data_IF_663059488201
#
_entry.id   IF_663059488201
#
_cell.length_a   1.000
_cell.length_b   1.000
_cell.length_c   1.000
_cell.angle_alpha   90.00
_cell.angle_beta   90.00
_cell.angle_gamma   90.00
#
_symmetry.space_group_name_H-M   'P 1'
#
loop_
_entity.id
_entity.type
_entity.pdbx_description
1 polymer ?
#
# COMPACT_ATOMS: atom_id res chain seq x y z
N UNK A 1 -5.74 -18.21 -29.03
CA UNK A 1 -5.56 -16.40 -29.01
C UNK A 1 -6.48 -16.31 -28.61
N UNK A 2 -6.41 -15.77 -26.91
CA UNK A 2 -7.49 -15.09 -26.24
C UNK A 2 -7.93 -13.75 -26.69
N UNK A 3 -9.41 -13.53 -26.71
CA UNK A 3 -10.15 -12.40 -27.80
C UNK A 3 -10.56 -11.12 -26.56
N UNK A 4 -11.03 -11.94 -25.21
CA UNK A 4 -11.62 -10.96 -24.15
C UNK A 4 -11.24 -11.79 -23.01
N UNK A 5 -10.82 -10.59 -21.78
CA UNK A 5 -10.81 -11.17 -20.36
C UNK A 5 -11.76 -10.64 -19.65
N UNK A 6 -11.81 -11.33 -18.27
CA UNK A 6 -13.21 -10.93 -17.60
C UNK A 6 -11.86 -9.70 -16.35
N UNK A 7 -12.29 -8.53 -16.60
CA UNK A 7 -11.86 -8.03 -15.30
C UNK A 7 -12.56 -8.05 -14.38
N UNK A 8 -11.75 -7.25 -13.23
CA UNK A 8 -12.42 -6.98 -12.02
C UNK A 8 -12.38 -5.71 -11.68
N UNK A 9 -13.67 -4.60 -11.48
CA UNK A 9 -14.08 -3.37 -11.15
C UNK A 9 -14.71 -3.31 -9.72
N UNK A 10 -13.62 -2.51 -9.21
CA UNK A 10 -13.78 -2.07 -7.65
C UNK A 10 -15.11 -1.22 -7.52
N UNK A 11 -15.87 -0.89 -6.42
CA UNK A 11 -16.57 0.30 -6.41
C UNK A 11 -15.91 1.49 -6.19
N UNK A 12 -16.59 2.85 -6.50
CA UNK A 12 -16.23 4.32 -6.11
C UNK A 12 -16.25 4.22 -5.02
N UNK A 13 -15.95 5.02 -4.12
CA UNK A 13 -15.73 4.78 -2.34
C UNK A 13 -16.10 6.32 -2.06
N UNK A 14 -15.51 7.51 -2.97
CA UNK A 14 -15.33 8.97 -2.71
C UNK A 14 -16.13 9.67 -1.41
N UNK A 15 -17.11 9.08 -2.12
CA UNK A 15 -18.90 9.54 -1.63
C UNK A 15 -19.93 8.00 -0.44
N UNK A 16 -19.26 7.08 -0.47
CA UNK A 16 -19.69 5.78 -0.24
C UNK A 16 -19.68 6.20 1.81
N UNK A 17 -21.02 6.29 1.83
CA UNK A 17 -21.56 5.55 3.61
C UNK A 17 -20.95 4.44 3.93
N UNK A 18 -20.46 4.88 5.11
CA UNK A 18 -19.19 3.37 5.94
C UNK A 18 -20.49 2.62 6.68
N UNK A 19 -21.13 2.22 7.02
CA UNK A 19 -21.70 1.62 8.28
C UNK A 19 -21.22 0.18 8.59
N UNK A 20 -20.75 0.23 10.08
CA UNK A 20 -20.07 -0.89 10.53
C UNK A 20 -21.11 -1.83 11.54
N UNK A 21 -21.01 -3.36 10.68
CA UNK A 21 -21.65 -3.87 11.95
C UNK A 21 -21.23 -3.54 13.40
N UNK A 22 -21.42 -4.51 14.55
CA UNK A 22 -21.20 -4.26 16.12
C UNK A 22 -20.36 -5.23 16.33
N UNK A 23 -19.92 -5.78 15.42
CA UNK A 23 -18.80 -6.60 15.91
C UNK A 23 -17.70 -6.10 14.99
N UNK A 24 -17.61 -5.38 13.89
CA UNK A 24 -16.02 -4.59 13.37
C UNK A 24 -15.98 -3.30 13.93
N UNK A 25 -17.10 -2.87 14.66
CA UNK A 25 -16.88 -1.33 15.26
C UNK A 25 -16.30 -1.65 16.71
N UNK A 26 -16.38 -2.88 16.96
CA UNK A 26 -15.84 -2.99 18.05
C UNK A 26 -14.29 -3.49 18.20
N UNK A 27 -14.02 -3.57 16.91
CA UNK A 27 -12.83 -4.65 17.04
C UNK A 27 -11.93 -3.25 16.65
N UNK A 28 -12.49 -2.62 15.63
CA UNK A 28 -11.96 -0.86 15.49
C UNK A 28 -11.70 0.01 16.34
N UNK A 29 -12.96 0.03 17.35
CA UNK A 29 -12.56 0.39 18.85
C UNK A 29 -11.12 -0.05 19.70
N UNK A 30 -11.15 -1.51 19.85
CA UNK A 30 -10.08 -1.79 20.14
C UNK A 30 -8.53 -1.64 19.74
N UNK A 31 -8.57 -1.97 18.63
CA UNK A 31 -7.39 -1.25 17.72
C UNK A 31 -6.96 -0.07 17.97
N UNK A 32 -8.21 0.40 18.05
CA UNK A 32 -7.71 2.60 18.00
C UNK A 32 -7.27 2.74 19.36
N UNK A 33 -7.73 1.60 20.41
CA UNK A 33 -7.44 2.27 21.78
C UNK A 33 -6.23 1.74 22.20
N UNK A 34 -5.49 0.71 22.03
CA UNK A 34 -4.43 -0.07 21.91
C UNK A 34 -3.18 0.44 21.27
N UNK A 35 -3.78 1.38 19.92
CA UNK A 35 -2.68 2.26 19.17
C UNK A 35 -1.98 3.62 20.37
N UNK A 36 -3.83 4.03 20.76
CA UNK A 36 -3.64 5.19 21.70
C UNK A 36 -2.58 5.06 23.51
N UNK A 37 -2.90 3.77 23.76
CA UNK A 37 -1.97 3.52 24.54
C UNK A 37 -0.75 2.74 24.51
N UNK A 38 -0.04 2.52 23.52
CA UNK A 38 0.94 2.37 22.93
C UNK A 38 1.77 3.76 22.76
N UNK A 39 1.21 5.06 21.94
CA UNK A 39 1.92 6.01 21.59
C UNK A 39 1.83 6.63 23.01
N UNK A 40 0.46 6.67 24.08
CA UNK A 40 0.58 7.20 25.23
C UNK A 40 1.81 6.89 26.36
N UNK A 41 2.41 5.47 26.03
CA UNK A 41 3.12 5.21 26.77
C UNK A 41 4.84 5.39 26.47
N UNK A 42 5.05 5.29 24.74
CA UNK A 42 6.15 5.13 24.39
C UNK A 42 6.52 6.23 23.52
N UNK A 43 5.86 7.64 23.05
CA UNK A 43 5.68 8.27 22.05
C UNK A 43 7.20 8.68 21.95
N UNK A 44 7.90 8.93 23.66
CA UNK A 44 9.24 9.67 23.44
C UNK A 44 10.49 8.73 22.92
N UNK A 45 10.14 7.57 23.36
CA UNK A 45 11.13 6.23 23.11
C UNK A 45 10.71 5.53 22.03
N UNK A 46 9.59 5.48 20.99
CA UNK A 46 9.42 5.60 19.59
C UNK A 46 10.27 6.20 18.76
N UNK A 47 9.68 7.52 18.96
CA UNK A 47 10.88 8.84 18.17
C UNK A 47 11.71 8.23 17.52
N UNK A 48 13.18 7.71 18.81
CA UNK A 48 14.37 7.47 18.69
C UNK A 48 14.35 5.64 17.64
N UNK A 49 13.18 5.38 18.13
CA UNK A 49 13.09 3.87 17.28
C UNK A 49 12.46 3.76 15.72
N UNK A 50 11.98 5.44 15.60
CA UNK A 50 11.36 5.48 14.24
C UNK A 50 12.27 4.93 13.06
N UNK A 51 13.09 4.75 12.77
CA UNK A 51 14.29 4.13 11.73
C UNK A 51 13.87 3.01 11.84
N UNK A 52 14.21 2.22 13.08
CA UNK A 52 14.03 1.23 13.49
C UNK A 52 12.84 0.12 13.53
N UNK A 53 11.57 0.70 13.47
CA UNK A 53 10.40 0.31 13.05
C UNK A 53 10.58 0.20 11.89
N UNK A 54 10.34 1.19 11.06
CA UNK A 54 10.41 1.69 9.63
C UNK A 54 10.85 1.04 8.55
N UNK A 55 12.53 0.20 9.14
CA UNK A 55 13.26 -0.97 8.73
C UNK A 55 12.40 -2.27 8.87
N UNK A 56 11.89 -2.32 10.24
CA UNK A 56 11.19 -4.04 10.53
C UNK A 56 9.89 -3.80 9.80
N UNK A 57 9.13 -3.17 9.05
CA UNK A 57 7.99 -2.86 8.64
C UNK A 57 8.41 -3.17 6.30
N UNK A 58 9.41 -2.46 6.62
CA UNK A 58 10.32 -2.48 5.13
C UNK A 58 10.92 -4.32 4.67
N UNK A 59 11.29 -4.73 6.25
CA UNK A 59 11.53 -6.14 5.92
C UNK A 59 10.75 -7.27 5.81
N UNK A 60 9.33 -6.86 6.96
CA UNK A 60 8.08 -7.53 6.33
C UNK A 60 7.55 -7.55 5.57
N UNK A 61 6.99 -6.31 4.81
CA UNK A 61 6.82 -5.87 3.91
C UNK A 61 7.74 -6.81 2.33
N UNK A 62 8.82 -6.66 2.41
CA UNK A 62 9.26 -7.25 1.51
C UNK A 62 9.98 -9.25 1.51
N UNK A 63 9.40 -9.36 2.41
CA UNK A 63 9.39 -11.22 2.74
C UNK A 63 8.06 -11.37 2.47
N UNK A 64 7.16 -10.49 2.90
CA UNK A 64 5.91 -11.19 2.01
C UNK A 64 5.37 -11.21 0.33
N UNK A 65 6.40 -10.16 0.01
CA UNK A 65 7.10 -10.43 -1.56
C UNK A 65 8.25 -11.20 -1.81
N UNK A 66 8.38 -12.05 -1.26
CA UNK A 66 9.78 -13.11 -1.49
C UNK A 66 10.86 -12.11 -1.57
N UNK A 67 11.24 -10.82 -1.58
CA UNK A 67 12.15 -10.02 -1.06
C UNK A 67 12.77 -10.42 0.32
N UNK A 68 14.02 -10.75 -0.02
CA UNK A 68 14.95 -11.18 1.77
C UNK A 68 16.56 -11.03 1.16
N UNK A 69 16.91 -10.25 1.91
CA UNK A 69 18.50 -9.31 2.28
C UNK A 69 18.63 -9.86 3.26
N UNK A 70 20.21 -9.54 3.38
CA UNK A 70 20.82 -9.75 4.85
C UNK A 70 20.76 -8.57 5.82
N UNK A 71 20.74 -8.10 7.17
CA UNK A 71 21.36 -6.86 7.80
C UNK A 71 22.34 -6.09 7.46
N UNK A 72 23.21 -6.77 7.14
CA UNK A 72 24.54 -5.98 6.87
C UNK A 72 24.44 -5.73 4.99
N UNK A 73 23.79 -6.22 4.05
CA UNK A 73 23.41 -6.09 3.18
C UNK A 73 22.37 -5.06 2.75
N UNK A 74 21.03 -4.68 3.72
CA UNK A 74 20.03 -3.93 4.24
C UNK A 74 21.15 -2.37 4.42
N UNK A 75 21.84 -2.53 5.62
CA UNK A 75 22.02 -1.38 6.08
C UNK A 75 23.11 -1.05 5.01
N UNK A 76 24.09 -1.75 4.01
CA UNK A 76 24.83 -0.71 3.11
C UNK A 76 24.28 -0.20 2.29
N UNK A 77 23.20 -0.96 1.90
CA UNK A 77 21.81 -0.28 0.84
C UNK A 77 21.62 0.97 1.09
N UNK A 78 21.53 1.51 2.42
CA UNK A 78 20.61 2.45 2.70
C UNK A 78 21.77 3.77 2.85
N UNK A 79 22.96 3.30 3.31
CA UNK A 79 24.27 4.33 3.11
C UNK A 79 24.75 4.68 1.69
N UNK A 80 23.62 3.84 0.56
CA UNK A 80 24.93 3.69 -0.73
C UNK A 80 25.74 3.24 -1.46
N UNK A 81 25.95 1.80 -0.39
CA UNK A 81 27.15 0.90 -0.49
C UNK A 81 26.55 -0.26 -1.47
N UNK A 82 27.29 -0.95 -2.30
CA UNK A 82 26.87 -1.84 -3.04
C UNK A 82 26.30 -3.18 -2.42
N UNK A 83 25.42 -3.19 -2.84
CA UNK A 83 24.80 -4.44 -1.70
C UNK A 83 23.80 -5.11 -3.04
N UNK A 84 23.49 -6.30 -2.94
CA UNK A 84 22.26 -6.90 -3.56
C UNK A 84 21.07 -6.47 -3.97
N UNK A 85 20.30 -6.92 -5.05
CA UNK A 85 19.24 -6.18 -5.63
C UNK A 85 18.13 -5.84 -4.76
N UNK A 86 18.00 -7.47 -3.71
CA UNK A 86 17.16 -7.34 -2.43
C UNK A 86 17.14 -6.54 -1.53
N UNK A 87 18.57 -5.90 -1.20
CA UNK A 87 18.67 -5.08 -0.32
C UNK A 87 18.23 -3.50 -0.91
N UNK A 88 18.40 -3.50 -2.32
CA UNK A 88 18.52 -2.27 -2.70
C UNK A 88 17.26 -2.42 -3.02
N UNK A 89 16.46 -2.87 -2.98
CA UNK A 89 14.65 -2.79 -3.25
C UNK A 89 14.45 -2.19 -1.59
N UNK A 90 14.42 -3.28 -0.57
CA UNK A 90 14.30 -2.85 0.73
C UNK A 90 14.66 -1.43 1.44
N UNK A 91 15.65 -0.91 0.78
CA UNK A 91 16.01 0.24 1.15
C UNK A 91 15.56 1.42 0.78
N UNK A 92 15.04 1.40 -0.75
CA UNK A 92 14.06 2.20 -1.62
C UNK A 92 12.77 2.21 -1.10
N UNK A 93 12.01 1.03 -0.78
CA UNK A 93 10.65 1.15 0.45
C UNK A 93 10.93 1.62 1.25
N UNK A 94 12.05 1.84 2.05
CA UNK A 94 12.11 2.53 3.13
C UNK A 94 11.94 3.99 3.16
N UNK A 95 13.33 4.60 2.19
CA UNK A 95 13.04 5.71 1.53
C UNK A 95 11.52 6.48 0.98
N UNK A 96 11.02 5.37 0.35
CA UNK A 96 9.73 5.63 -0.61
C UNK A 96 8.46 6.19 0.89
N UNK A 97 8.38 5.18 1.74
CA UNK A 97 7.61 5.18 2.98
C UNK A 97 8.17 6.92 3.80
N UNK A 98 8.97 6.94 4.08
CA UNK A 98 9.68 8.04 4.57
C UNK A 98 9.27 9.09 3.59
N UNK A 99 9.38 9.38 2.49
CA UNK A 99 8.67 10.09 1.95
C UNK A 99 7.63 10.23 1.71
N UNK A 100 6.41 9.70 1.78
CA UNK A 100 5.02 9.77 1.83
C UNK A 100 5.05 10.09 3.38
N UNK A 101 5.58 9.44 4.73
CA UNK A 101 5.41 9.85 5.96
C UNK A 101 5.69 12.10 6.17
N UNK A 102 6.58 12.16 5.57
CA UNK A 102 7.59 13.27 5.52
C UNK A 102 6.57 14.71 4.83
N UNK A 103 5.31 13.96 3.59
CA UNK A 103 4.61 14.85 3.32
C UNK A 103 3.21 15.46 4.23
N UNK A 104 2.85 14.58 4.63
CA UNK A 104 1.75 14.15 5.59
C UNK A 104 1.89 15.17 6.86
N UNK A 105 2.85 15.48 7.19
CA UNK A 105 3.15 16.36 8.26
C UNK A 105 2.63 17.92 8.53
N UNK A 106 2.22 18.20 7.39
CA UNK A 106 1.22 19.63 7.17
C UNK A 106 0.04 19.17 6.40
N UNK A 107 -1.05 19.83 7.05
CA UNK A 107 -2.01 20.09 6.94
C UNK A 107 -3.14 20.15 5.31
N UNK A 108 -2.13 19.25 4.68
CA UNK A 108 -1.93 19.33 3.29
C UNK A 108 -2.31 18.21 2.41
N UNK A 109 -3.15 18.39 1.81
CA UNK A 109 -4.44 17.20 0.79
C UNK A 109 -3.39 16.06 0.51
N UNK A 110 -3.26 14.86 0.61
CA UNK A 110 -2.70 13.44 0.33
C UNK A 110 -3.27 14.06 -1.50
N UNK A 111 -1.85 13.85 -2.45
CA UNK A 111 -1.87 14.25 -3.99
C UNK A 111 -1.42 12.51 -4.70
N UNK A 112 -2.12 12.51 -5.93
CA UNK A 112 -1.66 11.34 -6.72
C UNK A 112 -0.47 11.35 -6.91
N UNK A 113 0.09 12.78 -6.74
CA UNK A 113 1.97 12.94 -6.96
C UNK A 113 2.50 12.24 -6.01
N UNK A 114 1.54 12.33 -4.65
CA UNK A 114 2.80 11.88 -3.64
C UNK A 114 2.78 10.37 -3.71
N UNK A 115 2.13 9.92 -3.91
CA UNK A 115 2.12 8.25 -4.06
C UNK A 115 3.05 7.80 -5.85
N UNK A 116 2.56 8.86 -6.39
CA UNK A 116 3.89 8.45 -7.77
C UNK A 116 5.22 8.78 -7.54
N UNK A 117 5.13 9.74 -6.52
CA UNK A 117 6.76 10.11 -6.43
C UNK A 117 7.34 8.91 -5.50
N UNK A 118 6.62 9.02 -4.38
CA UNK A 118 6.84 7.11 -3.70
C UNK A 118 7.39 6.06 -4.12
N UNK A 119 6.29 5.85 -5.70
CA UNK A 119 6.22 4.95 -6.51
C UNK A 119 7.71 4.89 -7.05
N UNK A 120 7.88 6.09 -7.74
CA UNK A 120 9.21 6.43 -8.59
C UNK A 120 10.46 6.07 -7.95
N UNK A 121 10.21 6.79 -6.59
CA UNK A 121 11.71 6.56 -5.82
C UNK A 121 11.92 5.15 -5.11
N UNK A 122 11.10 4.20 -5.28
CA UNK A 122 10.99 2.61 -5.41
C UNK A 122 11.14 1.98 -6.35
N UNK A 123 11.14 2.09 -7.45
CA UNK A 123 11.28 1.85 -8.38
C UNK A 123 12.84 1.84 -9.16
N UNK A 124 13.16 3.07 -8.75
CA UNK A 124 14.16 3.56 -9.09
C UNK A 124 15.72 3.21 -9.92
N UNK A 125 16.19 1.78 -8.85
CA UNK A 125 17.30 1.12 -9.17
C UNK A 125 16.68 -0.21 -9.63
N UNK A 126 15.20 -0.75 -10.16
CA UNK A 126 15.32 -1.58 -10.64
C UNK A 126 15.53 -1.66 -12.20
N UNK A 127 15.78 -2.63 -12.45
CA UNK A 127 16.35 -2.80 -13.66
C UNK A 127 15.34 -2.60 -14.69
N UNK A 128 14.43 -3.32 -14.46
CA UNK A 128 12.99 -3.48 -15.13
C UNK A 128 11.87 -2.50 -14.88
N UNK A 129 11.45 -2.27 -14.09
CA UNK A 129 10.78 -1.06 -13.67
C UNK A 129 11.04 0.80 -13.63
N UNK A 130 11.82 0.74 -13.87
CA UNK A 130 12.88 2.16 -13.85
C UNK A 130 12.41 2.98 -14.92
N UNK A 131 12.17 2.71 -15.80
CA UNK A 131 11.63 3.49 -17.43
C UNK A 131 10.22 3.71 -16.80
N UNK A 132 9.39 3.25 -15.97
CA UNK A 132 7.76 3.54 -16.02
C UNK A 132 7.44 3.84 -14.26
N UNK A 133 8.59 4.13 -13.70
CA UNK A 133 8.62 4.64 -12.15
C UNK A 133 8.03 6.09 -12.10
N UNK A 134 6.68 5.54 -11.28
CA UNK A 134 6.18 7.07 -11.13
C UNK A 134 4.73 6.80 -11.73
N UNK A 135 4.88 6.55 -12.72
CA UNK A 135 3.34 6.33 -14.03
C UNK A 135 2.58 5.38 -13.36
N UNK A 136 1.25 5.68 -14.14
CA UNK A 136 0.47 4.91 -13.85
C UNK A 136 0.35 4.00 -14.57
N UNK A 137 -0.16 2.56 -15.02
CA UNK A 137 0.48 1.42 -16.17
C UNK A 137 -0.79 1.70 -17.30
N UNK A 138 -0.13 1.64 -18.60
CA UNK A 138 -0.52 1.85 -19.39
C UNK A 138 -0.74 0.03 -20.37
N UNK A 139 -0.82 -0.72 -19.38
CA UNK A 139 -0.95 -1.97 -19.55
C UNK A 139 -1.73 -2.97 -18.60
N UNK A 140 -2.58 -3.82 -19.27
CA UNK A 140 -2.84 -4.50 -18.24
C UNK A 140 -1.81 -5.60 -17.66
N UNK A 141 -2.48 -5.54 -16.44
CA UNK A 141 -1.80 -6.76 -15.25
C UNK A 141 -2.90 -7.44 -14.58
N UNK A 142 -2.48 -8.55 -14.24
CA UNK A 142 -3.00 -9.63 -13.51
C UNK A 142 -1.87 -10.17 -12.27
N UNK A 143 -2.91 -11.00 -11.35
CA UNK A 143 -2.06 -11.66 -10.56
C UNK A 143 -2.71 -13.15 -10.39
N UNK A 144 -1.24 -13.86 -10.70
CA UNK A 144 -1.34 -15.28 -10.31
C UNK A 144 -1.26 -15.55 -11.75
N UNK A 145 -1.81 -16.84 -12.08
CA UNK A 145 -1.51 -17.16 -14.03
C UNK A 145 -0.16 -17.44 -14.01
N UNK A 146 0.51 -16.98 -15.58
CA UNK A 146 1.46 -16.75 -16.06
C UNK A 146 1.95 -15.54 -16.07
N UNK A 147 3.53 -15.57 -16.49
CA UNK A 147 4.40 -14.30 -16.46
C UNK A 147 3.63 -13.69 -18.14
N UNK A 148 3.04 -14.70 -19.17
CA UNK A 148 2.95 -14.10 -20.47
C UNK A 148 1.27 -13.86 -20.74
N UNK A 149 0.48 -14.48 -20.00
CA UNK A 149 -0.93 -14.46 -20.01
C UNK A 149 -1.74 -14.52 -18.73
N UNK A 150 -2.91 -13.90 -19.24
CA UNK A 150 -3.93 -13.88 -17.63
C UNK A 150 -4.52 -15.31 -16.95
N UNK A 151 -4.27 -16.30 -18.46
CA UNK A 151 -4.51 -17.46 -18.19
C UNK A 151 -4.85 -17.96 -16.79
N UNK A 152 -5.98 -18.51 -16.34
CA UNK A 152 -5.30 -18.98 -14.40
C UNK A 152 -5.00 -18.40 -14.07
N UNK A 153 -4.90 -16.60 -14.18
CA UNK A 153 -4.91 -15.07 -13.03
C UNK A 153 -6.14 -15.89 -12.07
N UNK A 154 -5.77 -15.82 -10.69
CA UNK A 154 -7.10 -15.22 -9.86
C UNK A 154 -7.16 -14.44 -9.87
N UNK A 155 -6.84 -12.77 -10.32
CA UNK A 155 -7.59 -11.86 -10.27
C UNK A 155 -6.78 -10.99 -11.29
N UNK A 156 -7.97 -9.85 -12.07
CA UNK A 156 -7.29 -8.85 -12.97
C UNK A 156 -7.85 -7.95 -12.37
N UNK A 157 -7.14 -7.11 -12.28
CA UNK A 157 -7.85 -5.40 -12.09
C UNK A 157 -8.30 -4.66 -13.23
N UNK A 158 -8.69 -3.64 -12.58
CA UNK A 158 -9.31 -2.97 -13.81
C UNK A 158 -8.42 -2.37 -15.13
N UNK A 159 -9.22 -2.45 -16.24
CA UNK A 159 -8.61 -2.07 -17.61
C UNK A 159 -7.68 -0.59 -17.13
N UNK A 160 -6.63 -0.54 -17.67
CA UNK A 160 -5.34 0.63 -17.73
C UNK A 160 -6.19 2.13 -17.70
N UNK A 161 -6.87 2.16 -18.82
CA UNK A 161 -7.73 3.39 -19.25
C UNK A 161 -8.55 4.32 -17.93
N UNK A 162 -8.94 3.16 -17.16
CA UNK A 162 -9.92 3.54 -16.44
C UNK A 162 -9.01 3.98 -15.07
N UNK A 163 -7.81 3.30 -14.72
CA UNK A 163 -6.65 3.78 -13.00
C UNK A 163 -7.00 4.48 -12.79
N UNK A 164 -6.80 5.95 -13.64
CA UNK A 164 -6.70 7.49 -13.03
C UNK A 164 -7.83 8.14 -12.63
N UNK A 165 -9.15 7.88 -13.33
CA UNK A 165 -10.30 7.59 -12.62
C UNK A 165 -10.62 7.06 -11.21
N UNK A 166 -10.51 5.93 -11.02
CA UNK A 166 -10.06 5.19 -9.85
C UNK A 166 -9.70 5.78 -8.56
N UNK A 167 -7.48 6.13 -9.13
CA UNK A 167 -7.42 6.74 -8.52
C UNK A 167 -7.61 8.42 -7.88
N UNK A 168 -8.29 8.90 -8.58
CA UNK A 168 -9.05 9.99 -8.34
C UNK A 168 -10.29 9.51 -7.22
N UNK A 169 -10.57 8.96 -7.32
CA UNK A 169 -11.70 8.52 -6.39
C UNK A 169 -11.12 8.34 -5.10
N UNK A 170 -10.04 7.16 -5.06
CA UNK A 170 -9.16 7.11 -3.74
C UNK A 170 -8.55 8.03 -3.06
N UNK A 171 -8.54 9.02 -4.15
CA UNK A 171 -7.69 10.34 -3.47
C UNK A 171 -8.86 11.13 -2.38
N UNK A 172 -9.82 11.56 -3.39
CA UNK A 172 -11.06 11.96 -2.89
C UNK A 172 -11.37 11.33 -1.54
N UNK A 173 -11.62 9.78 -1.17
CA UNK A 173 -11.85 9.31 -0.35
C UNK A 173 -10.96 9.35 0.81
N UNK A 174 -9.45 9.04 0.63
CA UNK A 174 -8.61 9.37 1.55
C UNK A 174 -8.07 11.22 2.09
N UNK A 175 -8.69 11.88 1.74
CA UNK A 175 -9.04 13.26 2.16
C UNK A 175 -10.21 13.80 3.05
N UNK A 176 -10.71 12.30 3.47
CA UNK A 176 -12.34 12.64 4.15
C UNK A 176 -11.58 13.14 5.22
N UNK A 177 -12.43 13.89 6.34
CA UNK A 177 -12.38 13.85 7.35
C UNK A 177 -13.68 13.00 8.77
N UNK A 178 -14.36 13.03 8.09
CA UNK A 178 -16.10 11.97 8.68
C UNK A 178 -16.06 10.34 9.24
N UNK A 179 -14.80 10.00 9.38
CA UNK A 179 -14.78 8.77 9.63
C UNK A 179 -13.30 8.21 10.74
N UNK A 180 -13.37 7.49 11.56
CA UNK A 180 -12.38 6.64 12.22
C UNK A 180 -10.68 6.47 11.34
N UNK A 181 -9.78 7.16 11.35
CA UNK A 181 -8.71 7.18 10.86
C UNK A 181 -8.12 5.63 10.01
N UNK A 182 -8.35 4.84 11.16
CA UNK A 182 -7.94 3.51 11.19
C UNK A 182 -8.88 2.36 9.76
N UNK A 183 -10.50 3.07 10.20
CA UNK A 183 -11.03 2.56 9.63
C UNK A 183 -10.74 2.98 7.93
N UNK A 184 -10.63 4.31 7.52
CA UNK A 184 -10.07 5.07 6.33
C UNK A 184 -9.15 4.36 5.95
N UNK A 185 -8.32 3.92 6.53
CA UNK A 185 -6.78 3.51 5.77
C UNK A 185 -7.27 2.02 5.32
N UNK A 186 -7.37 1.40 6.11
CA UNK A 186 -7.92 0.07 5.72
C UNK A 186 -8.65 -0.17 4.60
N UNK A 187 -9.87 0.69 3.91
CA UNK A 187 -10.26 0.67 3.05
C UNK A 187 -9.77 1.56 2.35
N UNK A 188 -8.67 2.62 2.52
CA UNK A 188 -7.91 3.06 1.63
C UNK A 188 -6.93 2.14 0.49
N UNK A 189 -6.03 1.24 2.07
CA UNK A 189 -5.24 0.26 1.55
C UNK A 189 -6.38 -0.89 0.24
N UNK A 190 -7.40 -1.40 1.16
CA UNK A 190 -8.14 -2.38 0.28
C UNK A 190 -8.87 -2.43 -1.18
N UNK A 191 -8.86 -0.74 -1.57
CA UNK A 191 -9.13 -0.17 -2.58
C UNK A 191 -7.61 0.11 -3.88
N UNK A 192 -6.47 0.51 -3.00
CA UNK A 192 -5.48 0.38 -3.51
C UNK A 192 -5.13 -0.67 -4.47
N UNK A 193 -5.03 -1.70 -3.39
CA UNK A 193 -4.75 -3.28 -3.71
C UNK A 193 -5.34 -3.74 -5.08
N UNK A 194 -7.02 -3.40 -5.18
CA UNK A 194 -7.78 -3.59 -5.93
C UNK A 194 -7.80 -3.00 -7.37
N UNK A 195 -7.29 -1.57 -7.19
CA UNK A 195 -7.30 -0.98 -8.67
C UNK A 195 -5.61 -1.27 -9.07
N UNK A 196 -4.50 -1.79 -8.45
CA UNK A 196 -3.59 -2.19 -8.68
C UNK A 196 -2.72 -1.20 -9.57
N UNK A 197 -2.67 -0.03 -9.55
CA UNK A 197 -2.43 1.11 -10.12
C UNK A 197 -1.05 1.06 -11.35
N UNK A 198 0.04 0.29 -10.73
CA UNK A 198 1.35 0.28 -11.07
C UNK A 198 1.36 -1.11 -11.59
N UNK A 199 2.52 -1.22 -12.55
CA UNK A 199 3.04 -2.29 -13.84
C UNK A 199 3.76 -3.35 -12.43
N UNK A 200 4.71 -2.93 -11.36
CA UNK A 200 4.60 -3.59 -10.55
C UNK A 200 4.97 -2.86 -9.23
N UNK A 201 5.44 -2.97 -7.86
CA UNK A 201 5.36 -2.19 -6.38
C UNK A 201 4.02 -1.86 -5.87
N UNK A 202 3.24 -2.46 -6.48
CA UNK A 202 2.14 -2.30 -5.81
C UNK A 202 1.60 -3.12 -4.38
N UNK A 203 2.28 -3.69 -3.93
CA UNK A 203 1.95 -4.49 -2.61
C UNK A 203 2.71 -3.34 -1.54
N UNK A 204 4.33 -3.17 -1.71
CA UNK A 204 5.19 -2.13 -1.11
C UNK A 204 4.60 -0.61 -1.60
N UNK A 205 3.83 -0.48 -2.21
CA UNK A 205 3.72 1.41 -1.99
C UNK A 205 1.97 1.27 -1.27
N UNK A 206 1.09 -0.15 -1.54
CA UNK A 206 -0.33 -0.06 -1.13
C UNK A 206 -0.36 -0.18 0.79
N UNK A 207 0.97 -0.88 1.30
CA UNK A 207 1.38 -1.30 2.27
C UNK A 207 1.55 0.12 3.55
N UNK A 208 2.70 1.11 2.35
CA UNK A 208 3.33 2.03 3.09
C UNK A 208 2.05 3.41 2.55
N UNK A 209 1.10 3.57 1.69
CA UNK A 209 0.18 4.23 1.74
C UNK A 209 -1.03 4.71 2.75
N UNK A 210 -1.33 3.01 3.55
CA UNK A 210 -2.17 2.47 4.60
C UNK A 210 -1.71 3.20 5.91
N UNK A 211 -0.75 4.18 5.60
CA UNK A 211 -0.64 4.55 6.96
C UNK A 211 -0.96 5.48 7.15
N UNK A 212 -1.93 5.92 8.32
CA UNK A 212 -3.02 6.66 8.84
C UNK A 212 -2.84 8.19 8.98
N UNK A 213 -3.14 9.08 7.63
CA UNK A 213 -3.00 10.14 7.56
C UNK A 213 -4.18 11.45 8.51
N UNK A 214 -3.82 11.40 9.75
CA UNK A 214 -4.44 12.47 10.66
C UNK A 214 -4.00 12.75 11.83
N UNK A 215 -3.87 14.38 12.39
CA UNK A 215 -3.13 15.05 13.62
C UNK A 215 -3.32 14.09 14.82
N UNK A 216 -2.24 12.81 14.45
CA UNK A 216 -1.81 12.58 16.09
C UNK A 216 -0.79 12.49 16.07
N UNK A 217 -0.35 12.93 16.68
CA UNK A 217 1.66 13.20 17.15
C UNK A 217 1.74 11.68 17.02
N UNK A 218 3.01 11.94 16.08
CA UNK A 218 3.85 10.98 15.98
C UNK A 218 3.60 9.49 15.88
N UNK A 219 3.74 8.97 14.71
CA UNK A 219 4.40 7.21 14.24
C UNK A 219 3.72 6.10 14.44
N UNK A 220 3.13 5.66 13.83
CA UNK A 220 2.46 3.84 13.31
C UNK A 220 3.51 3.01 13.03
N UNK A 221 3.57 1.90 13.51
CA UNK A 221 3.92 0.72 13.00
C UNK A 221 4.22 -0.52 14.01
N UNK A 222 3.74 -1.59 13.31
CA UNK A 222 3.29 -2.57 13.94
C UNK A 222 2.05 -3.66 13.85
N UNK A 223 1.62 -3.67 12.94
CA UNK A 223 0.53 -5.10 12.94
C UNK A 223 0.04 -5.52 11.84
N UNK A 224 1.15 -5.26 10.75
CA UNK A 224 0.85 -5.89 9.22
C UNK A 224 1.26 -7.57 8.76
N UNK A 225 2.15 -8.40 9.21
CA UNK A 225 2.53 -9.79 9.59
C UNK A 225 1.39 -10.88 9.28
N UNK A 226 0.21 -10.71 9.51
CA UNK A 226 -0.76 -11.98 10.14
C UNK A 226 -1.87 -11.34 9.29
N UNK A 227 -1.92 -10.71 7.98
CA UNK A 227 -3.69 -10.82 7.51
C UNK A 227 -3.08 -11.52 6.29
N UNK A 228 -4.01 -12.41 5.73
CA UNK A 228 -3.76 -13.10 5.00
C UNK A 228 -4.31 -12.41 3.71
N UNK A 229 -4.21 -12.55 2.27
CA UNK A 229 -4.23 -11.65 1.50
C UNK A 229 -5.71 -11.75 0.80
N UNK A 230 -6.41 -10.65 0.93
CA UNK A 230 -7.97 -10.44 0.58
C UNK A 230 -8.31 -11.22 -0.62
N UNK A 231 -7.77 -11.67 -1.20
CA UNK A 231 -7.27 -12.06 -2.81
C UNK A 231 -8.31 -13.88 -2.59
N UNK A 232 -8.60 -14.22 -1.26
CA UNK A 232 -9.15 -15.33 -0.55
C UNK A 232 -10.35 -15.53 -0.28
N UNK A 233 -10.68 -14.33 0.03
CA UNK A 233 -12.50 -14.32 -0.44
C UNK A 233 -13.37 -13.43 -0.92
N UNK A 234 -12.69 -12.43 -1.95
CA UNK A 234 -13.55 -12.23 -3.31
C UNK A 234 -14.08 -12.74 -4.38
N UNK A 235 -14.45 -14.07 -4.32
CA UNK A 235 -14.73 -14.56 -5.11
C UNK A 235 -16.40 -14.93 -5.01
N UNK A 236 -17.05 -13.81 -4.74
CA UNK A 236 -19.13 -13.90 -5.00
C UNK A 236 -19.17 -13.28 -6.67
N UNK A 237 -19.50 -14.34 -7.23
CA UNK A 237 -19.88 -13.98 -8.58
C UNK A 237 -21.28 -13.69 -8.53
N UNK A 238 -21.57 -12.31 -8.89
CA UNK A 238 -22.77 -11.26 -9.11
C UNK A 238 -22.82 -11.81 -10.96
N UNK A 239 -24.01 -13.22 -10.85
CA UNK A 239 -24.71 -13.11 -11.91
C UNK A 239 -25.55 -12.32 -12.45
N UNK A 240 -26.28 -11.27 -12.92
CA UNK A 240 -27.41 -10.64 -13.56
C UNK A 240 -27.17 -11.68 -14.87
N UNK A 241 -28.88 -11.72 -14.37
CA UNK A 241 -29.94 -12.14 -15.45
C UNK A 241 -31.29 -11.22 -14.97
#
# INVERSE_FOLDING_TARGET
MLRSIVVSLPPLIADRAIDLDSDTAADLEAATSEITKLDGTYADDLSALGTLLLRTESVASSKIEQIEASVDDYARALHGVRANSSAVAMAAATTALEAMIGTVGSRTPIRLSAITTAHAALMRDDSSESTTAGELRTVQNWIGGSDFSPRGAIYIPPPPETVQGYMNDLIAFANRDDMPVLLQAAIAHAQFESIHPFTDGNGRIGRASSTPSCDVEERLLVWWCHWPPLWSRAATTTSMY
#
